data_IF_374855427663
#
_entry.id   IF_374855427663
#
_cell.length_a   1.000
_cell.length_b   1.000
_cell.length_c   1.000
_cell.angle_alpha   90.00
_cell.angle_beta   90.00
_cell.angle_gamma   90.00
#
_symmetry.space_group_name_H-M   'P 1'
#
loop_
_entity.id
_entity.type
_entity.pdbx_description
1 polymer ?
#
# COMPACT_ATOMS: atom_id res chain seq x y z
N UNK A 1 3.26 15.04 -11.88
CA UNK A 1 2.21 15.28 -10.95
C UNK A 1 2.37 17.42 -11.10
N UNK A 2 3.26 17.66 -11.51
CA UNK A 2 3.50 19.45 -11.43
C UNK A 2 3.61 19.64 -13.32
N UNK A 3 4.07 18.86 -13.88
CA UNK A 3 3.36 19.05 -15.61
C UNK A 3 1.92 18.79 -15.49
N UNK A 4 1.03 17.78 -15.58
CA UNK A 4 0.11 17.72 -15.62
C UNK A 4 -1.02 18.96 -14.51
N UNK A 5 -0.50 19.02 -13.19
CA UNK A 5 -0.96 20.65 -12.94
C UNK A 5 -1.01 21.78 -13.94
N UNK A 6 -0.01 22.39 -14.23
CA UNK A 6 0.68 23.10 -15.17
C UNK A 6 -0.01 22.92 -16.48
N UNK A 7 -0.09 21.84 -17.36
CA UNK A 7 -0.94 21.50 -18.73
C UNK A 7 -2.28 21.64 -18.24
N UNK A 8 -2.69 21.17 -17.17
CA UNK A 8 -4.42 20.98 -17.25
C UNK A 8 -4.61 22.65 -16.29
N UNK A 9 -4.11 23.34 -15.91
CA UNK A 9 -4.77 24.64 -14.84
C UNK A 9 -5.06 24.42 -14.15
N UNK A 10 -4.95 22.78 -13.39
CA UNK A 10 -5.70 21.96 -11.75
C UNK A 10 -7.11 21.85 -12.57
N UNK A 11 -7.91 21.60 -13.75
CA UNK A 11 -8.84 21.22 -13.99
C UNK A 11 -9.11 19.71 -14.35
N UNK A 12 -8.64 19.26 -13.50
CA UNK A 12 -8.76 17.29 -13.49
C UNK A 12 -9.56 16.74 -12.49
N UNK A 13 -9.83 15.78 -12.60
CA UNK A 13 -10.15 14.49 -11.92
C UNK A 13 -9.14 13.37 -11.45
N UNK A 14 -8.54 13.19 -10.50
CA UNK A 14 -7.61 12.22 -9.51
C UNK A 14 -8.40 11.49 -8.80
N UNK A 15 -7.91 10.33 -9.29
CA UNK A 15 -8.40 9.31 -8.88
C UNK A 15 -7.31 8.22 -7.90
N UNK A 16 -7.63 8.11 -6.69
CA UNK A 16 -6.68 7.40 -6.11
C UNK A 16 -6.99 6.08 -4.83
N UNK A 17 -7.43 4.56 -6.09
CA UNK A 17 -8.09 3.35 -5.27
C UNK A 17 -6.56 2.68 -4.61
N UNK A 18 -5.80 2.10 -5.53
CA UNK A 18 -4.83 1.38 -4.98
C UNK A 18 -4.14 1.99 -4.24
N UNK A 19 -3.38 3.52 -3.69
CA UNK A 19 -2.64 4.08 -2.95
C UNK A 19 -3.11 3.50 -1.37
N UNK A 20 -4.22 3.57 -1.25
CA UNK A 20 -5.14 3.67 -0.46
C UNK A 20 -5.16 2.40 0.22
N UNK A 21 -5.19 1.49 -0.11
CA UNK A 21 -4.86 -0.37 0.39
C UNK A 21 -3.44 -0.07 0.76
N UNK A 22 -2.48 0.39 -0.06
CA UNK A 22 -0.88 0.70 0.56
C UNK A 22 -0.73 0.56 1.80
N UNK A 23 -0.75 2.48 2.10
CA UNK A 23 -1.47 2.78 3.37
C UNK A 23 -1.90 2.21 4.95
N UNK A 24 -3.47 1.16 4.39
CA UNK A 24 -3.57 0.28 5.59
C UNK A 24 -2.16 -1.04 5.55
N UNK A 25 -1.75 -1.02 4.39
CA UNK A 25 -0.79 -1.95 5.34
C UNK A 25 0.43 -1.77 6.00
N UNK A 26 0.60 0.07 4.98
CA UNK A 26 1.56 0.40 6.26
C UNK A 26 1.57 0.38 7.74
N UNK A 27 0.18 0.40 7.64
CA UNK A 27 -0.41 0.61 9.63
C UNK A 27 -0.22 -0.66 9.75
N UNK A 28 -0.89 -1.55 9.25
CA UNK A 28 -0.01 -2.83 9.48
C UNK A 28 0.94 -3.38 9.85
N UNK A 29 1.87 -3.07 9.27
CA UNK A 29 3.78 -3.35 9.35
C UNK A 29 4.08 -1.98 10.55
N UNK A 30 3.67 -0.76 10.57
CA UNK A 30 4.07 -0.27 11.80
C UNK A 30 3.80 -0.99 13.00
N UNK A 31 2.50 -1.38 13.34
CA UNK A 31 1.74 -1.89 14.32
C UNK A 31 1.38 -3.57 14.57
N UNK A 32 0.93 -4.14 13.86
CA UNK A 32 1.17 -5.89 13.93
C UNK A 32 2.17 -6.07 12.85
N UNK A 33 3.63 -6.43 13.14
CA UNK A 33 4.41 -6.54 11.94
C UNK A 33 4.08 -8.45 12.18
N UNK A 34 3.67 -8.91 12.91
CA UNK A 34 3.67 -10.38 12.36
C UNK A 34 2.62 -10.76 11.48
N UNK A 35 1.28 -9.88 11.36
CA UNK A 35 0.33 -10.00 10.82
C UNK A 35 0.70 -9.45 9.36
N UNK A 36 1.30 -8.77 9.16
CA UNK A 36 1.90 -8.24 7.74
C UNK A 36 3.14 -8.72 7.18
N UNK A 37 3.42 -9.35 8.27
CA UNK A 37 4.79 -11.02 7.39
C UNK A 37 3.62 -11.85 6.84
N UNK A 38 2.81 -12.06 7.38
CA UNK A 38 1.28 -13.05 7.29
C UNK A 38 0.90 -12.89 5.76
N UNK A 39 0.59 -11.35 5.87
CA UNK A 39 -0.41 -10.78 4.38
C UNK A 39 0.34 -10.94 3.63
N UNK A 40 2.15 -10.19 4.09
CA UNK A 40 3.11 -10.32 2.97
C UNK A 40 3.54 -11.83 2.16
N UNK A 41 3.54 -12.71 2.89
CA UNK A 41 3.42 -13.87 2.61
C UNK A 41 2.74 -14.32 1.73
N UNK A 42 1.04 -14.35 1.99
CA UNK A 42 0.00 -14.28 1.47
C UNK A 42 0.14 -13.79 -0.38
N UNK A 43 0.55 -12.57 -0.21
CA UNK A 43 0.52 -11.82 -1.41
C UNK A 43 1.52 -12.40 -2.51
N UNK A 44 3.23 -13.47 -1.77
CA UNK A 44 3.68 -13.58 -2.60
C UNK A 44 2.80 -15.18 -3.72
N UNK A 45 2.13 -15.81 -2.46
CA UNK A 45 1.22 -17.15 -2.97
C UNK A 45 0.24 -17.06 -4.13
N UNK A 46 -0.40 -15.64 -3.78
CA UNK A 46 -1.60 -15.42 -4.30
C UNK A 46 -0.79 -14.62 -6.04
N UNK A 47 0.21 -14.24 -6.05
CA UNK A 47 1.11 -13.42 -7.07
C UNK A 47 0.89 -14.18 -8.45
N UNK A 48 1.09 -15.53 -8.40
CA UNK A 48 0.54 -16.09 -10.17
C UNK A 48 -0.58 -15.87 -10.33
N UNK A 49 -1.19 -15.42 -9.80
CA UNK A 49 -3.51 -15.52 -9.83
C UNK A 49 -3.32 -14.52 -10.67
N UNK A 50 -2.98 -13.26 -9.73
CA UNK A 50 -2.85 -11.83 -9.46
C UNK A 50 -2.54 -11.44 -11.45
N UNK A 51 -1.28 -11.97 -11.28
CA UNK A 51 -0.97 -11.79 -12.83
C UNK A 51 -2.01 -11.79 -14.10
N UNK A 52 -2.84 -12.99 -14.12
CA UNK A 52 -3.79 -13.58 -15.16
C UNK A 52 -4.45 -12.05 -15.35
N UNK A 53 -4.57 -10.85 -14.23
CA UNK A 53 -5.73 -9.62 -14.53
C UNK A 53 -4.82 -8.37 -14.36
N UNK A 54 -3.55 -8.61 -14.24
CA UNK A 54 -2.94 -7.41 -14.52
C UNK A 54 -1.83 -7.63 -14.95
N UNK A 55 -1.39 -6.70 -16.18
CA UNK A 55 0.17 -6.51 -16.66
C UNK A 55 1.06 -5.81 -15.70
N UNK A 56 1.81 -6.07 -15.37
CA UNK A 56 2.68 -5.66 -14.05
C UNK A 56 4.71 -6.60 -14.86
N UNK A 57 5.23 -5.68 -14.31
CA UNK A 57 6.76 -6.05 -14.32
C UNK A 57 7.36 -5.98 -13.21
N UNK A 58 7.01 -6.18 -11.88
CA UNK A 58 7.24 -6.38 -10.57
C UNK A 58 8.62 -7.95 -10.64
N UNK A 59 9.90 -7.07 -10.18
CA UNK A 59 10.79 -8.64 -10.20
C UNK A 59 10.46 -8.55 -8.35
N UNK A 60 9.73 -9.90 -8.43
CA UNK A 60 9.48 -10.36 -6.91
C UNK A 60 10.91 -11.04 -6.16
N UNK A 61 11.98 -11.52 -7.10
CA UNK A 61 13.19 -11.82 -6.81
C UNK A 61 14.61 -11.34 -6.04
N UNK A 62 13.67 -9.44 -6.73
CA UNK A 62 14.54 -8.46 -5.56
C UNK A 62 14.06 -8.01 -4.37
N UNK A 63 13.11 -8.76 -3.95
CA UNK A 63 12.68 -8.22 -2.73
C UNK A 63 13.35 -9.01 -1.80
N UNK A 64 13.70 -8.31 -0.51
CA UNK A 64 14.38 -8.91 0.24
C UNK A 64 13.67 -10.05 1.30
N UNK A 65 14.24 -11.18 1.47
CA UNK A 65 13.43 -12.41 2.55
C UNK A 65 12.54 -11.00 3.71
N UNK A 66 11.48 -11.74 4.19
CA UNK A 66 11.10 -11.12 5.35
C UNK A 66 11.83 -11.83 6.86
N UNK A 67 12.22 -12.63 6.29
CA UNK A 67 12.99 -13.41 7.54
C UNK A 67 14.48 -12.52 8.54
N UNK A 68 14.50 -11.74 6.70
CA UNK A 68 16.13 -11.45 7.20
C UNK A 68 15.51 -9.39 7.73
N UNK A 69 14.24 -9.06 7.78
CA UNK A 69 14.78 -7.80 8.14
C UNK A 69 13.81 -7.99 9.33
N UNK A 70 14.19 -6.46 10.42
CA UNK A 70 13.82 -6.70 11.77
C UNK A 70 12.46 -5.84 11.83
N UNK A 71 11.08 -6.17 12.51
CA UNK A 71 9.54 -5.73 12.90
C UNK A 71 9.77 -4.39 12.54
N UNK A 72 10.77 -3.31 12.62
CA UNK A 72 10.69 -2.05 12.78
C UNK A 72 11.06 -1.59 11.13
N UNK A 73 11.61 -2.85 10.17
CA UNK A 73 11.73 -2.43 9.20
C UNK A 73 11.10 -2.71 7.86
N UNK A 74 9.71 -3.42 8.49
CA UNK A 74 8.70 -3.99 7.70
C UNK A 74 7.78 -2.63 6.62
N UNK A 75 8.09 -1.77 7.38
CA UNK A 75 6.99 -0.37 6.66
C UNK A 75 8.03 -0.12 5.26
N UNK A 76 9.38 -0.51 5.24
CA UNK A 76 10.20 -0.01 4.10
C UNK A 76 9.78 -0.81 3.06
N UNK A 77 9.30 -2.06 3.02
CA UNK A 77 8.97 -2.54 1.76
C UNK A 77 7.94 -1.99 1.05
N UNK A 78 6.87 -0.98 1.55
CA UNK A 78 6.05 -0.64 1.29
C UNK A 78 6.92 0.99 0.02
N UNK A 79 7.89 1.12 0.35
CA UNK A 79 9.09 2.27 -0.75
C UNK A 79 9.16 1.81 -1.56
N UNK A 80 9.35 0.42 -1.39
CA UNK A 80 9.83 -0.66 -2.68
C UNK A 80 9.04 -1.41 -3.80
N UNK A 81 9.50 0.12 -5.44
CA UNK A 81 8.53 -0.13 -6.58
C UNK A 81 7.72 -2.31 -6.83
N UNK A 82 8.66 -2.92 -6.33
CA UNK A 82 8.48 -4.36 -6.63
C UNK A 82 7.80 -4.65 -5.88
N UNK A 83 7.90 -4.53 -4.27
CA UNK A 83 6.96 -4.90 -3.60
C UNK A 83 5.85 -4.22 -3.57
N UNK A 84 5.35 -3.34 -3.77
CA UNK A 84 4.02 -2.70 -4.07
C UNK A 84 3.44 -3.07 -5.07
N UNK A 85 3.86 -3.34 -6.31
CA UNK A 85 3.47 -3.90 -6.94
C UNK A 85 2.98 -4.86 -6.55
N UNK A 86 3.36 -6.17 -6.08
CA UNK A 86 3.12 -7.18 -5.51
C UNK A 86 2.10 -7.23 -4.43
N UNK A 87 2.33 -6.55 -3.39
CA UNK A 87 1.00 -6.64 -2.97
C UNK A 87 -0.20 -5.57 -3.43
N UNK A 88 -0.10 -4.40 -4.43
CA UNK A 88 -1.20 -3.95 -5.12
C UNK A 88 -2.12 -4.56 -6.00
N UNK A 89 -1.64 -5.52 -6.28
CA UNK A 89 -2.36 -6.60 -7.74
C UNK A 89 -3.16 -7.83 -6.77
N UNK A 90 -2.23 -8.08 -5.49
CA UNK A 90 -2.86 -9.09 -4.87
C UNK A 90 -3.94 -9.01 -3.91
N UNK A 91 -4.67 -7.90 -3.54
CA UNK A 91 -5.54 -7.08 -2.60
C UNK A 91 -7.03 -7.95 -2.69
N UNK A 92 -7.11 -8.68 -4.16
CA UNK A 92 -8.22 -8.79 -4.52
C UNK A 92 -8.24 -10.89 -3.85
N UNK A 93 -7.31 -11.20 -3.67
CA UNK A 93 -7.05 -12.61 -3.30
C UNK A 93 -6.97 -12.34 -2.02
N UNK A 94 -6.45 -11.66 -1.55
CA UNK A 94 -5.85 -11.74 0.04
C UNK A 94 -7.29 -10.90 0.86
N UNK A 95 -7.90 -10.31 0.34
CA UNK A 95 -9.09 -9.95 0.88
C UNK A 95 -10.35 -11.03 0.85
N UNK A 96 -10.47 -12.04 -0.17
CA UNK A 96 -11.35 -13.39 -0.29
C UNK A 96 -10.64 -14.17 0.95
N UNK A 97 -9.49 -14.11 1.65
CA UNK A 97 -9.02 -15.12 1.99
C UNK A 97 -9.64 -14.66 3.60
N UNK A 98 -10.02 -15.53 3.84
CA UNK A 98 -11.25 -15.23 5.55
C UNK A 98 -9.75 -15.09 6.78
N UNK A 99 -8.46 -16.07 6.33
CA UNK A 99 -7.49 -15.80 7.80
C UNK A 99 -6.80 -14.66 7.43
N UNK A 100 -6.52 -13.87 6.12
CA UNK A 100 -6.11 -12.69 6.17
C UNK A 100 -7.24 -11.08 6.64
N UNK A 101 -8.75 -11.64 5.77
CA UNK A 101 -9.50 -10.71 5.80
C UNK A 101 -9.74 -10.22 7.38
N UNK A 102 -9.92 -11.00 7.90
CA UNK A 102 -10.71 -10.87 9.42
C UNK A 102 -9.36 -10.05 9.97
N UNK A 103 -8.51 -10.41 10.48
CA UNK A 103 -7.26 -9.99 11.07
C UNK A 103 -7.27 -8.35 10.65
N UNK A 104 -6.62 -8.58 9.27
CA UNK A 104 -6.71 -7.26 8.93
C UNK A 104 -7.52 -6.37 9.51
N UNK A 105 -9.13 -6.39 8.56
CA UNK A 105 -9.83 -5.58 8.98
C UNK A 105 -10.00 -5.04 10.73
N UNK A 106 -9.57 -6.26 12.00
CA UNK A 106 -9.45 -5.85 13.80
C UNK A 106 -8.78 -5.34 13.50
N UNK A 107 -7.02 -5.49 13.20
CA UNK A 107 -6.21 -4.47 13.03
C UNK A 107 -5.91 -2.51 12.57
N UNK A 108 -6.47 -3.17 11.54
CA UNK A 108 -7.17 -1.41 10.78
C UNK A 108 -8.57 -0.85 12.06
N UNK A 109 -9.13 -1.18 12.38
CA UNK A 109 -10.20 -0.80 13.28
C UNK A 109 -9.43 -0.47 14.65
N UNK A 110 -8.55 -1.27 15.46
CA UNK A 110 -7.97 -1.08 16.77
C UNK A 110 -6.70 0.27 16.20
N UNK A 111 -5.99 0.35 15.49
CA UNK A 111 -5.24 1.17 15.04
C UNK A 111 -6.00 2.21 14.05
N UNK A 112 -7.02 2.24 14.24
CA UNK A 112 -7.80 3.35 13.26
C UNK A 112 -7.05 5.08 12.82
N UNK A 113 -6.42 5.40 14.51
CA UNK A 113 -6.02 6.62 14.23
C UNK A 113 -4.47 6.99 13.46
N UNK A 114 -4.12 6.06 13.59
CA UNK A 114 -2.47 5.56 13.05
C UNK A 114 -3.12 5.55 11.33
N UNK A 115 -3.64 4.72 10.97
CA UNK A 115 -4.39 4.26 9.33
C UNK A 115 -4.68 6.04 8.79
N UNK A 116 -5.77 7.01 9.80
CA UNK A 116 -6.43 7.59 9.29
C UNK A 116 -4.90 8.53 8.56
N UNK A 117 -4.18 9.03 10.28
CA UNK A 117 -2.81 9.84 9.65
C UNK A 117 -2.08 9.43 8.34
N UNK A 118 -1.90 8.22 8.23
CA UNK A 118 -1.26 7.43 7.26
C UNK A 118 -1.37 7.88 5.80
N UNK A 119 -2.80 7.63 5.34
CA UNK A 119 -3.79 8.18 4.55
C UNK A 119 -3.54 9.64 4.83
N UNK A 120 -3.67 10.64 5.43
CA UNK A 120 -3.48 11.94 5.52
C UNK A 120 -2.59 12.07 4.68
N UNK A 121 -1.38 11.61 5.83
CA UNK A 121 0.05 12.20 5.18
C UNK A 121 0.11 11.88 3.39
N UNK A 122 -0.56 10.86 2.96
CA UNK A 122 -0.30 10.31 1.69
C UNK A 122 -0.84 11.27 0.71
N UNK A 123 -2.34 11.46 1.50
CA UNK A 123 -3.08 12.32 0.29
C UNK A 123 -2.53 14.19 -0.11
N UNK A 124 -2.21 14.52 1.41
CA UNK A 124 -1.63 15.50 1.52
C UNK A 124 -0.15 15.48 0.43
N UNK A 125 0.55 14.64 0.69
CA UNK A 125 1.86 14.74 -0.11
C UNK A 125 1.49 14.85 -1.99
N UNK A 126 0.60 13.94 -2.09
CA UNK A 126 -0.15 14.28 -3.91
C UNK A 126 -0.65 15.85 -3.92
N UNK A 127 -1.51 15.99 -3.12
CA UNK A 127 -1.79 17.70 -3.09
C UNK A 127 -0.70 18.71 -2.91
N UNK A 128 0.10 18.27 -2.60
CA UNK A 128 1.42 19.29 -2.42
C UNK A 128 2.26 19.18 -3.71
N UNK A 129 1.97 18.01 -4.61
CA UNK A 129 2.55 17.69 -5.54
C UNK A 129 2.01 18.26 -6.65
N UNK A 130 1.18 18.66 -6.73
CA UNK A 130 0.31 19.11 -8.00
C UNK A 130 0.48 20.90 -7.38
N UNK A 131 0.86 21.25 -6.42
CA UNK A 131 1.32 22.87 -6.28
C UNK A 131 -0.25 23.37 -5.43
N UNK A 132 -1.00 22.43 -4.69
CA UNK A 132 -1.98 22.63 -3.78
C UNK A 132 -1.56 22.97 -2.21
N UNK A 133 -1.90 23.98 -1.78
CA UNK A 133 -1.52 24.39 -0.32
C UNK A 133 -2.84 23.91 0.41
N UNK A 134 -2.50 23.62 1.85
CA UNK A 134 -3.34 22.93 2.79
C UNK A 134 -3.89 24.67 3.10
N UNK A 135 -5.45 25.08 2.93
CA UNK A 135 -6.03 25.90 3.48
C UNK A 135 -6.08 25.55 4.82
N UNK A 136 -5.55 26.59 5.79
CA UNK A 136 -5.55 26.38 7.13
C UNK A 136 -7.04 26.80 7.78
#
# INVERSE_FOLDING_TARGET
>A
YPSIAAETQLRLHLTTSGPSWLESLRTVAQTEPRLYRFIHQRAFDYFPVALKSYHITADTDSIAALDTKADYELPAYLDDPNCRQLLHISYGGLLRDPEVREPYFAALHRHESSHYRNLAAHMDKHLRLLGLEKRG
#
